data_IF_506243868698
#
_entry.id   IF_506243868698
#
_cell.length_a   1.000
_cell.length_b   1.000
_cell.length_c   1.000
_cell.angle_alpha   90.00
_cell.angle_beta   90.00
_cell.angle_gamma   90.00
#
_symmetry.space_group_name_H-M   'P 1'
#
loop_
_entity.id
_entity.type
_entity.pdbx_description
1 polymer ?
#
# COMPACT_ATOMS: atom_id res chain seq x y z
N UNK A 1 8.97 20.31 -7.58
CA UNK A 1 9.77 20.02 -8.75
C UNK A 1 10.41 18.45 -8.83
N UNK A 2 10.12 17.92 -10.16
CA UNK A 2 11.25 16.61 -10.42
C UNK A 2 9.65 15.24 -10.52
N UNK A 3 8.79 15.30 -11.21
CA UNK A 3 8.10 14.47 -11.40
C UNK A 3 8.80 14.24 -12.90
N UNK A 4 9.85 14.91 -13.46
CA UNK A 4 9.99 14.54 -14.95
C UNK A 4 11.45 13.77 -14.80
N UNK A 5 12.25 13.59 -13.41
CA UNK A 5 12.97 12.19 -13.30
C UNK A 5 13.15 11.48 -12.54
N UNK A 6 11.48 10.48 -12.15
CA UNK A 6 11.28 9.52 -11.95
C UNK A 6 10.99 8.95 -13.47
N UNK A 7 11.88 7.35 -13.32
CA UNK A 7 11.97 7.13 -14.57
C UNK A 7 10.63 5.65 -14.19
N UNK A 8 9.42 5.36 -15.25
CA UNK A 8 8.65 4.44 -14.74
C UNK A 8 9.28 3.04 -15.02
N UNK A 9 8.66 2.30 -13.67
CA UNK A 9 9.09 1.09 -13.03
C UNK A 9 8.20 0.31 -14.27
N UNK A 10 9.25 -0.89 -14.61
CA UNK A 10 8.52 -2.55 -15.39
C UNK A 10 8.24 -3.18 -14.78
N UNK A 11 6.63 -3.30 -14.75
CA UNK A 11 6.38 -4.84 -13.30
C UNK A 11 6.17 -5.99 -14.48
N UNK A 12 7.52 -6.79 -14.29
CA UNK A 12 7.52 -8.07 -14.98
C UNK A 12 6.46 -9.13 -14.27
N UNK A 13 6.14 -10.18 -15.08
CA UNK A 13 5.09 -10.74 -14.43
C UNK A 13 5.54 -12.74 -14.95
N UNK A 14 5.33 -13.78 -14.22
CA UNK A 14 5.70 -14.70 -14.52
C UNK A 14 4.65 -15.70 -15.40
N UNK A 15 4.20 -16.60 -16.84
CA UNK A 15 3.14 -16.81 -17.34
C UNK A 15 3.12 -18.33 -16.41
N UNK A 16 4.54 -18.74 -15.67
CA UNK A 16 4.26 -20.20 -15.36
C UNK A 16 3.81 -19.89 -14.13
N UNK A 17 3.45 -18.76 -13.43
CA UNK A 17 2.63 -18.47 -11.94
C UNK A 17 1.44 -18.85 -12.03
N UNK A 18 1.00 -19.95 -11.12
CA UNK A 18 -0.30 -20.22 -11.25
C UNK A 18 -1.21 -19.70 -10.30
N UNK A 19 -0.82 -18.27 -9.80
CA UNK A 19 -1.17 -16.89 -9.28
C UNK A 19 -1.83 -15.96 -10.74
N UNK A 20 -0.47 -16.20 -11.66
CA UNK A 20 -1.17 -15.21 -12.99
C UNK A 20 -1.95 -15.83 -13.65
N UNK A 21 -2.00 -17.27 -13.99
CA UNK A 21 -2.77 -17.89 -14.48
C UNK A 21 -4.40 -17.99 -14.07
N UNK A 22 -4.27 -18.10 -12.84
CA UNK A 22 -5.56 -17.95 -12.06
C UNK A 22 -6.07 -16.59 -12.37
N UNK A 23 -5.02 -15.33 -12.10
CA UNK A 23 -5.51 -14.22 -12.74
C UNK A 23 -5.85 -13.97 -14.12
N UNK A 24 -5.56 -14.24 -15.17
CA UNK A 24 -5.59 -14.00 -16.00
C UNK A 24 -7.83 -14.61 -16.53
N UNK A 25 -7.89 -16.00 -16.01
CA UNK A 25 -9.16 -16.64 -15.70
C UNK A 25 -10.01 -15.86 -15.22
N UNK A 26 -9.55 -15.21 -13.69
CA UNK A 26 -11.14 -14.37 -13.31
C UNK A 26 -10.69 -13.03 -14.32
N UNK A 27 -9.46 -12.62 -14.73
CA UNK A 27 -10.02 -11.47 -15.91
C UNK A 27 -11.12 -11.47 -16.68
N UNK A 28 -10.86 -13.09 -17.54
CA UNK A 28 -11.84 -12.93 -18.40
C UNK A 28 -13.15 -13.19 -17.95
N UNK A 29 -13.34 -14.04 -17.03
CA UNK A 29 -15.01 -13.98 -16.01
C UNK A 29 -15.37 -13.16 -15.74
N UNK A 30 -14.64 -12.58 -14.88
CA UNK A 30 -15.53 -11.35 -14.37
C UNK A 30 -15.12 -10.06 -14.68
N UNK A 31 -14.15 -9.78 -15.49
CA UNK A 31 -13.93 -8.53 -16.20
C UNK A 31 -12.70 -7.68 -15.37
N UNK A 32 -11.79 -6.50 -16.32
CA UNK A 32 -10.75 -6.26 -15.92
C UNK A 32 -11.16 -4.87 -14.94
N UNK A 33 -12.28 -5.25 -14.76
CA UNK A 33 -12.98 -3.92 -13.95
C UNK A 33 -13.60 -4.59 -12.56
N UNK A 34 -13.09 -6.36 -12.30
CA UNK A 34 -13.52 -6.34 -11.05
C UNK A 34 -12.73 -6.15 -10.17
N UNK A 35 -13.68 -5.29 -8.92
CA UNK A 35 -12.96 -4.96 -7.55
C UNK A 35 -11.73 -5.94 -6.85
N UNK A 36 -12.77 -6.93 -7.14
CA UNK A 36 -11.30 -8.01 -6.18
C UNK A 36 -10.19 -8.35 -7.15
N UNK A 37 -10.50 -8.77 -8.64
CA UNK A 37 -8.88 -8.61 -9.40
C UNK A 37 -8.42 -7.81 -9.19
N UNK A 38 -9.06 -6.09 -8.97
CA UNK A 38 -7.81 -5.03 -8.90
C UNK A 38 -6.76 -4.79 -7.85
N UNK A 39 -7.88 -5.45 -6.47
CA UNK A 39 -7.25 -5.45 -5.22
C UNK A 39 -6.01 -6.39 -5.60
N UNK A 40 -6.28 -7.49 -5.50
CA UNK A 40 -5.11 -8.56 -5.80
C UNK A 40 -3.77 -7.83 -6.46
N UNK A 41 -4.18 -7.27 -8.07
CA UNK A 41 -3.29 -7.10 -8.99
C UNK A 41 -2.45 -5.96 -7.77
N UNK A 42 -3.14 -5.01 -7.26
CA UNK A 42 -2.69 -3.78 -6.36
C UNK A 42 -1.34 -4.64 -5.48
N UNK A 43 -2.25 -5.32 -4.61
CA UNK A 43 -1.26 -5.92 -3.47
C UNK A 43 -0.01 -6.65 -3.76
N UNK A 44 -0.36 -7.75 -5.60
CA UNK A 44 1.09 -7.88 -6.06
C UNK A 44 2.42 -7.23 -6.59
N UNK A 45 1.59 -5.96 -7.00
CA UNK A 45 2.30 -4.63 -7.26
C UNK A 45 3.51 -4.25 -5.82
N UNK A 46 2.67 -4.11 -4.69
CA UNK A 46 3.53 -3.28 -3.90
C UNK A 46 3.84 -4.25 -3.14
N UNK A 47 3.62 -5.56 -3.03
CA UNK A 47 4.55 -6.84 -2.90
C UNK A 47 5.85 -7.13 -3.54
N UNK A 48 5.73 -6.31 -4.89
CA UNK A 48 6.84 -6.88 -5.61
C UNK A 48 7.91 -5.49 -5.86
N UNK A 49 7.03 -4.29 -5.22
CA UNK A 49 7.99 -2.84 -4.94
C UNK A 49 8.83 -3.42 -4.02
N UNK A 50 8.34 -3.73 -2.74
CA UNK A 50 9.14 -4.26 -1.35
C UNK A 50 9.73 -5.06 -1.70
N UNK A 51 10.10 -6.00 -2.19
CA UNK A 51 11.15 -7.34 -2.56
C UNK A 51 11.78 -6.72 -3.59
N UNK A 52 11.72 -5.81 -4.31
CA UNK A 52 12.41 -5.02 -5.17
C UNK A 52 13.58 -3.83 -4.63
N UNK A 53 13.18 -3.65 -3.75
CA UNK A 53 13.75 -2.35 -2.53
C UNK A 53 12.81 -1.21 -3.00
N UNK A 54 12.34 -1.17 -3.37
CA UNK A 54 11.46 0.31 -3.47
C UNK A 54 10.45 0.39 -2.21
N UNK A 55 10.40 1.89 -2.50
CA UNK A 55 9.14 2.59 -1.45
C UNK A 55 7.99 1.87 -1.64
N UNK A 56 6.50 1.93 -0.67
CA UNK A 56 5.49 1.56 -1.62
C UNK A 56 5.01 3.47 -0.74
N UNK A 57 4.64 3.76 -1.97
CA UNK A 57 3.63 5.16 -2.24
C UNK A 57 2.61 5.52 -0.91
N UNK A 58 2.02 4.48 -0.77
CA UNK A 58 0.68 4.47 0.24
C UNK A 58 0.86 3.26 1.12
N UNK A 59 1.18 3.53 2.28
CA UNK A 59 1.67 2.39 2.86
C UNK A 59 0.46 1.97 3.87
N UNK A 60 -0.58 2.88 4.30
CA UNK A 60 -1.41 2.95 4.40
C UNK A 60 -2.98 2.00 3.69
N UNK A 61 -3.45 2.14 2.93
CA UNK A 61 -4.09 1.11 1.69
C UNK A 61 -3.06 0.15 1.24
N UNK A 62 -1.69 -0.40 1.40
CA UNK A 62 -1.29 -1.61 1.48
C UNK A 62 -1.66 -2.35 2.61
N UNK A 63 -1.62 -1.52 4.09
CA UNK A 63 -2.25 -2.04 4.84
C UNK A 63 -3.74 -2.94 5.46
N UNK A 64 -4.38 -2.00 4.56
CA UNK A 64 -5.83 -2.03 4.39
C UNK A 64 -6.02 -3.46 3.63
N UNK A 65 -5.13 -3.84 2.59
CA UNK A 65 -5.51 -4.66 1.80
C UNK A 65 -4.66 -6.15 2.46
N UNK A 66 -3.53 -5.86 3.13
CA UNK A 66 -3.24 -6.83 4.11
C UNK A 66 -4.43 -7.74 5.04
N UNK A 67 -4.86 -6.27 5.61
CA UNK A 67 -5.75 -7.02 7.03
C UNK A 67 -7.34 -7.52 6.13
N UNK A 68 -7.99 -6.97 4.89
CA UNK A 68 -8.83 -7.72 4.22
C UNK A 68 -8.64 -9.05 3.76
N UNK A 69 -7.30 -9.32 3.31
CA UNK A 69 -7.03 -10.76 3.28
C UNK A 69 -6.98 -11.38 4.13
N UNK A 70 -6.33 -11.27 5.50
CA UNK A 70 -6.62 -11.83 6.47
C UNK A 70 -7.94 -12.17 7.36
N UNK A 71 -8.66 -11.06 7.24
CA UNK A 71 -10.24 -11.53 7.27
C UNK A 71 -10.90 -12.59 6.74
N UNK A 72 -10.77 -12.27 5.11
CA UNK A 72 -11.21 -13.55 4.36
C UNK A 72 -10.39 -15.10 4.93
N UNK A 73 -9.30 -14.73 5.06
CA UNK A 73 -8.27 -16.21 5.37
C UNK A 73 -9.07 -16.51 6.69
N UNK A 74 -9.49 -15.71 7.69
CA UNK A 74 -9.95 -15.98 8.68
C UNK A 74 -11.41 -16.08 8.76
N UNK A 75 -12.06 -16.04 7.74
CA UNK A 75 -13.52 -16.23 7.44
C UNK A 75 -14.82 -15.10 8.49
N UNK A 76 -13.80 -14.29 9.01
CA UNK A 76 -14.97 -12.67 9.65
C UNK A 76 -15.25 -12.14 8.51
N UNK A 77 -16.23 -11.44 8.81
CA UNK A 77 -17.19 -10.81 8.01
C UNK A 77 -16.78 -9.08 8.54
N UNK A 78 -16.57 -8.42 7.66
CA UNK A 78 -16.73 -7.31 8.30
C UNK A 78 -18.20 -6.95 8.52
N UNK A 79 -18.69 -6.57 9.93
CA UNK A 79 -19.48 -5.41 10.14
C UNK A 79 -19.04 -4.28 9.63
N UNK A 80 -19.52 -3.67 8.91
CA UNK A 80 -19.16 -2.61 8.03
C UNK A 80 -19.67 -1.49 8.57
N UNK A 81 -19.10 -1.30 9.94
CA UNK A 81 -19.40 -0.29 11.44
C UNK A 81 -18.62 -0.05 11.94
N UNK A 82 -17.08 0.17 11.55
CA UNK A 82 -15.85 0.81 12.09
C UNK A 82 -15.43 1.30 11.17
N UNK A 83 -15.57 2.94 10.36
CA UNK A 83 -15.14 3.60 10.61
C UNK A 83 -15.44 5.55 11.34
N UNK A 84 -15.25 5.20 12.22
CA UNK A 84 -15.20 5.87 13.43
C UNK A 84 -13.51 5.78 13.92
N UNK A 85 -12.83 6.54 13.05
CA UNK A 85 -11.48 6.96 13.54
C UNK A 85 -12.06 8.34 14.44
N UNK A 86 -11.71 8.19 15.86
CA UNK A 86 -11.76 9.33 16.99
C UNK A 86 -10.47 9.99 16.56
N UNK A 87 -10.39 11.27 16.63
CA UNK A 87 -9.20 11.61 16.14
C UNK A 87 -8.24 11.72 17.23
N UNK A 88 -7.34 11.16 17.48
CA UNK A 88 -6.32 11.27 18.17
C UNK A 88 -5.68 12.36 18.80
N UNK A 89 -6.16 13.24 19.30
CA UNK A 89 -5.86 14.23 19.93
C UNK A 89 -4.71 14.00 21.20
N UNK A 90 -3.95 14.63 21.47
CA UNK A 90 -2.23 14.95 22.30
C UNK A 90 -1.39 14.68 21.85
N UNK A 91 -0.14 14.67 21.73
CA UNK A 91 0.18 15.82 23.08
C UNK A 91 1.38 16.82 21.68
N UNK A 92 1.34 18.18 22.75
CA UNK A 92 1.79 19.39 22.31
C UNK A 92 3.20 19.31 22.86
N UNK A 93 4.10 19.90 22.44
CA UNK A 93 5.00 20.82 22.50
C UNK A 93 6.08 19.93 23.70
N UNK A 94 7.61 19.72 22.31
CA UNK A 94 8.86 20.18 23.14
C UNK A 94 9.40 21.44 22.70
N UNK A 95 9.66 22.62 23.37
CA UNK A 95 10.00 23.56 23.09
C UNK A 95 11.35 23.96 22.42
N UNK A 96 11.07 24.46 20.83
CA UNK A 96 12.84 24.64 20.47
C UNK A 96 13.01 25.92 21.76
N UNK A 97 14.13 25.53 22.61
CA UNK A 97 14.41 26.57 23.13
C UNK A 97 15.95 26.12 23.60
N UNK A 98 17.23 26.44 22.75
CA UNK A 98 18.55 27.06 22.99
C UNK A 98 18.89 27.89 22.01
N UNK A 99 18.98 29.30 21.96
CA UNK A 99 19.73 30.24 21.10
C UNK A 99 21.04 30.31 21.88
N UNK A 100 21.90 29.68 21.11
CA UNK A 100 23.21 29.94 21.26
C UNK A 100 24.29 29.83 19.46
N UNK A 101 23.73 31.14 19.26
CA UNK A 101 25.26 31.78 18.38
C UNK A 101 26.41 31.33 18.44
N UNK A 102 27.22 30.12 18.23
CA UNK A 102 29.35 30.50 18.24
C UNK A 102 29.37 30.68 17.00
N UNK A 103 30.46 31.85 17.20
CA UNK A 103 30.81 32.30 15.90
C UNK A 103 31.80 31.91 15.88
N UNK A 104 32.13 31.02 14.68
CA UNK A 104 33.50 30.32 13.74
C UNK A 104 34.35 31.30 13.29
N UNK A 105 35.33 31.80 14.02
CA UNK A 105 36.66 32.34 13.66
C UNK A 105 37.35 31.97 12.40
#
# INVERSE_FOLDING_TARGET
MSSYMSSKKTFEISPKSSIVQELKRKVEADGANDRTVKSIVQLLFETSLLVSGFTIEEPAGFSERIHKLVQIGLNIEEDDSKTEETPATAATTTETGDSAMEEVD
#
